data_IF_668686314721
#
_entry.id   IF_668686314721
#
_cell.length_a   1.000
_cell.length_b   1.000
_cell.length_c   1.000
_cell.angle_alpha   90.00
_cell.angle_beta   90.00
_cell.angle_gamma   90.00
#
_symmetry.space_group_name_H-M   'P 1'
#
loop_
_entity.id
_entity.type
_entity.pdbx_description
1 polymer ?
#
# COMPACT_ATOMS: atom_id res chain seq x y z
N UNK A 1 6.25 3.46 61.92
CA UNK A 1 4.56 3.18 62.42
C UNK A 1 3.97 4.27 61.99
N UNK A 2 2.98 4.43 60.49
CA UNK A 2 2.87 3.58 59.41
C UNK A 2 1.59 4.23 58.42
N UNK A 3 1.56 5.10 57.51
CA UNK A 3 1.80 4.36 55.80
C UNK A 3 0.05 3.84 55.50
N UNK A 4 -0.43 4.84 55.98
CA UNK A 4 -1.57 4.42 55.06
C UNK A 4 -2.09 5.19 54.63
N UNK A 5 -2.09 6.45 53.33
CA UNK A 5 -2.51 7.46 52.84
C UNK A 5 -2.02 7.82 51.10
N UNK A 6 -1.56 6.71 50.60
CA UNK A 6 -1.08 6.34 49.48
C UNK A 6 -1.72 5.57 48.32
N UNK A 7 -2.51 4.73 48.68
CA UNK A 7 -3.34 4.31 47.28
C UNK A 7 -4.40 4.55 46.51
N UNK A 8 -3.96 5.71 45.91
CA UNK A 8 -5.03 6.39 45.27
C UNK A 8 -4.13 7.41 44.03
N UNK A 9 -3.38 7.78 43.93
CA UNK A 9 -2.08 7.83 42.46
C UNK A 9 -1.47 7.12 42.27
N UNK A 10 -1.77 5.87 41.46
CA UNK A 10 -1.01 4.70 40.82
C UNK A 10 -1.94 5.36 39.17
N UNK A 11 -1.70 6.58 38.88
CA UNK A 11 -2.12 7.35 37.61
C UNK A 11 -0.84 6.66 36.61
N UNK A 12 -1.10 5.58 35.62
CA UNK A 12 0.02 5.27 34.76
C UNK A 12 1.22 6.20 34.39
N UNK A 13 1.99 6.31 34.93
CA UNK A 13 3.19 6.03 34.40
C UNK A 13 3.44 4.82 33.86
N UNK A 14 2.80 5.05 32.47
CA UNK A 14 3.90 4.42 31.31
C UNK A 14 4.92 4.03 31.49
N UNK A 15 5.48 3.44 31.87
CA UNK A 15 6.46 2.60 31.93
C UNK A 15 7.08 3.33 30.15
N UNK A 16 7.90 4.10 30.33
CA UNK A 16 8.50 3.91 28.60
C UNK A 16 9.36 2.48 28.74
N UNK A 17 8.55 1.75 27.87
CA UNK A 17 9.00 0.27 27.86
C UNK A 17 9.83 0.62 26.36
N UNK A 18 10.80 0.21 26.88
CA UNK A 18 12.24 0.40 25.72
C UNK A 18 11.57 -0.76 24.71
N UNK A 19 11.25 -0.36 23.82
CA UNK A 19 10.30 -1.03 22.43
C UNK A 19 11.66 -1.62 21.74
N UNK A 20 12.44 -2.82 21.77
CA UNK A 20 13.69 -2.96 20.51
C UNK A 20 12.93 -2.87 18.94
N UNK A 21 12.17 -3.46 18.85
CA UNK A 21 11.52 -3.67 17.33
C UNK A 21 10.89 -2.22 17.35
N UNK A 22 10.57 -1.87 18.26
CA UNK A 22 9.73 -0.15 17.56
C UNK A 22 11.22 0.55 17.14
N UNK A 23 12.36 0.60 18.08
CA UNK A 23 13.13 1.05 17.73
C UNK A 23 14.17 0.85 16.62
N UNK A 24 14.24 -0.43 16.48
CA UNK A 24 14.40 -1.13 14.69
C UNK A 24 14.39 -0.44 13.71
N UNK A 25 12.50 -0.46 13.75
CA UNK A 25 11.82 0.06 12.86
C UNK A 25 11.92 1.34 12.46
N UNK A 26 11.60 2.34 13.58
CA UNK A 26 12.41 3.59 13.32
C UNK A 26 14.06 4.03 12.84
N UNK A 27 14.86 2.85 12.70
CA UNK A 27 15.55 3.07 12.17
C UNK A 27 15.87 2.70 10.52
N UNK A 28 14.68 1.85 10.80
CA UNK A 28 14.59 1.26 8.99
C UNK A 28 13.70 2.01 9.01
N UNK A 29 13.20 3.03 9.06
CA UNK A 29 12.31 3.98 8.38
C UNK A 29 13.52 5.12 7.87
N UNK A 30 14.21 5.49 8.74
CA UNK A 30 15.21 6.60 8.66
C UNK A 30 16.02 6.14 7.48
N UNK A 31 17.01 4.73 7.55
CA UNK A 31 17.04 4.37 6.18
C UNK A 31 16.38 4.65 5.21
N UNK A 32 15.09 4.40 4.78
CA UNK A 32 14.65 5.02 3.48
C UNK A 32 14.57 6.32 3.36
N UNK A 33 14.35 6.82 4.37
CA UNK A 33 14.53 8.46 4.24
C UNK A 33 15.67 9.30 5.36
N UNK A 34 17.04 9.36 4.67
CA UNK A 34 18.03 9.84 5.63
C UNK A 34 18.18 10.72 6.24
N UNK A 35 17.20 11.84 5.48
CA UNK A 35 17.14 13.37 5.42
C UNK A 35 16.37 13.74 6.85
N UNK A 36 15.62 12.57 7.52
CA UNK A 36 14.89 12.95 8.83
C UNK A 36 15.77 12.82 10.02
N UNK A 37 16.77 12.65 9.88
CA UNK A 37 17.75 12.53 11.35
C UNK A 37 18.30 13.79 11.42
N UNK A 38 18.27 14.82 10.49
CA UNK A 38 18.05 16.46 10.69
C UNK A 38 17.29 16.89 11.26
N UNK A 39 15.72 16.56 11.55
CA UNK A 39 14.60 16.90 12.37
C UNK A 39 14.86 16.89 13.52
N UNK A 40 14.65 18.11 14.48
CA UNK A 40 14.57 17.46 16.11
C UNK A 40 14.00 16.93 16.38
N UNK A 41 14.61 15.89 17.05
CA UNK A 41 13.92 15.10 18.17
C UNK A 41 13.44 13.87 17.27
N UNK A 42 13.90 13.86 16.60
CA UNK A 42 13.01 12.34 14.89
C UNK A 42 12.74 11.06 15.44
N UNK A 43 13.79 10.19 17.07
CA UNK A 43 13.26 9.02 17.10
C UNK A 43 12.23 9.61 18.19
N UNK A 44 12.50 10.44 19.15
CA UNK A 44 11.12 10.46 19.91
C UNK A 44 9.63 10.83 19.67
N UNK A 45 9.85 11.36 18.20
CA UNK A 45 8.57 11.67 17.17
C UNK A 45 8.04 10.79 16.73
N UNK A 46 8.97 9.83 16.45
CA UNK A 46 8.73 8.72 15.50
C UNK A 46 7.98 7.25 15.81
N UNK A 47 8.03 7.49 17.16
CA UNK A 47 8.42 6.08 18.46
C UNK A 47 6.61 5.93 18.52
N UNK A 48 5.99 7.35 18.58
CA UNK A 48 4.98 6.37 18.81
C UNK A 48 4.12 6.44 18.10
N UNK A 49 4.27 7.07 16.99
CA UNK A 49 3.40 6.45 15.63
C UNK A 49 3.75 5.18 14.73
N UNK A 50 5.18 4.73 15.44
CA UNK A 50 5.74 3.15 14.46
C UNK A 50 4.90 2.66 15.56
N UNK A 51 4.68 2.48 17.24
CA UNK A 51 4.14 1.72 18.02
C UNK A 51 2.81 1.48 18.04
N UNK A 52 2.10 2.42 17.34
CA UNK A 52 0.66 2.86 16.96
C UNK A 52 0.70 2.01 15.78
N UNK A 53 1.22 1.80 14.61
CA UNK A 53 1.38 1.72 13.47
C UNK A 53 1.50 -0.33 13.94
N UNK A 54 2.92 -0.75 14.06
CA UNK A 54 2.99 -1.76 14.68
C UNK A 54 1.99 -2.61 15.41
N UNK A 55 1.42 -2.17 16.22
CA UNK A 55 0.32 -3.01 17.41
C UNK A 55 -0.83 -3.17 16.49
N UNK A 56 -1.08 -1.76 15.58
CA UNK A 56 -2.20 -2.06 13.94
C UNK A 56 -2.03 -3.61 13.36
N UNK A 57 -0.45 -3.51 12.70
CA UNK A 57 -0.71 -4.23 11.88
C UNK A 57 -0.15 -5.73 12.50
N UNK A 58 0.01 -6.07 13.73
CA UNK A 58 0.24 -7.22 14.41
C UNK A 58 -0.83 -7.50 14.50
N UNK A 59 -2.11 -7.03 15.27
CA UNK A 59 -3.40 -7.66 15.50
C UNK A 59 -3.75 -8.61 13.84
N UNK A 60 -3.69 -7.12 12.76
CA UNK A 60 -4.23 -7.69 11.45
C UNK A 60 -3.88 -8.95 10.91
N UNK A 61 -2.18 -9.23 11.05
CA UNK A 61 -1.35 -9.99 10.79
C UNK A 61 -1.58 -11.67 11.77
N UNK A 62 -1.92 -11.80 12.99
CA UNK A 62 -2.26 -12.63 13.86
C UNK A 62 -3.81 -13.35 13.32
N UNK A 63 -4.79 -12.43 12.73
CA UNK A 63 -6.29 -12.80 11.92
C UNK A 63 -6.13 -13.53 11.03
N UNK A 64 -4.49 -13.23 10.37
CA UNK A 64 -4.02 -14.30 8.96
C UNK A 64 -4.19 -15.48 9.40
N UNK A 65 -5.05 -16.94 8.67
CA UNK A 65 -4.76 -18.11 8.45
C UNK A 65 -3.39 -18.68 8.53
N UNK A 66 -3.12 -19.81 8.94
CA UNK A 66 -1.76 -21.06 8.37
C UNK A 66 -1.59 -20.81 7.36
N UNK A 67 -0.81 -20.70 6.91
CA UNK A 67 -0.13 -21.53 5.33
C UNK A 67 -0.88 -22.10 4.58
N UNK A 68 -1.06 -22.27 3.70
CA UNK A 68 -1.44 -23.40 3.00
C UNK A 68 -0.65 -24.25 1.97
N UNK A 69 -0.52 -25.42 1.67
CA UNK A 69 0.58 -25.77 0.64
C UNK A 69 0.17 -25.48 -0.94
N UNK A 70 1.12 -25.26 -1.62
CA UNK A 70 1.03 -24.43 -2.62
C UNK A 70 1.76 -25.39 -3.81
N UNK A 71 0.87 -26.45 -4.29
CA UNK A 71 1.39 -27.33 -5.20
C UNK A 71 0.18 -27.75 -5.72
N UNK A 72 0.35 -28.80 -6.87
CA UNK A 72 -0.35 -29.47 -7.89
C UNK A 72 -1.49 -30.74 -7.15
N UNK A 73 -0.90 -31.04 -5.95
CA UNK A 73 -1.87 -32.27 -5.03
C UNK A 73 -3.07 -30.94 -4.39
N UNK A 74 -2.33 -29.89 -3.60
CA UNK A 74 -3.32 -29.36 -2.73
C UNK A 74 -4.25 -28.89 -3.75
N UNK A 75 -4.10 -28.31 -4.62
CA UNK A 75 -5.60 -28.35 -5.77
C UNK A 75 -6.31 -28.96 -5.49
N UNK A 76 -6.24 -30.33 -5.58
CA UNK A 76 -7.41 -31.08 -5.41
C UNK A 76 -8.06 -31.31 -3.93
N UNK A 77 -7.42 -30.98 -3.16
CA UNK A 77 -7.93 -31.08 -1.81
C UNK A 77 -8.08 -29.68 -0.64
N UNK A 78 -7.47 -28.92 -0.77
CA UNK A 78 -7.87 -27.38 -0.60
C UNK A 78 -8.53 -26.67 -1.17
N UNK A 79 -9.64 -26.38 -0.79
CA UNK A 79 -10.80 -25.20 -1.52
C UNK A 79 -10.38 -23.82 -2.04
N UNK A 80 -9.44 -23.39 -1.45
CA UNK A 80 -8.77 -22.02 -1.43
C UNK A 80 -7.88 -21.98 -2.62
N UNK A 81 -6.98 -23.00 -2.44
CA UNK A 81 -6.02 -23.26 -3.73
C UNK A 81 -6.84 -23.88 -4.75
N UNK A 82 -7.88 -24.79 -4.80
CA UNK A 82 -8.87 -25.11 -5.81
C UNK A 82 -9.37 -23.45 -6.36
N UNK A 83 -9.80 -22.67 -5.65
CA UNK A 83 -10.40 -21.26 -5.69
C UNK A 83 -9.63 -20.79 -6.73
N UNK A 84 -8.38 -20.38 -6.51
CA UNK A 84 -6.66 -19.51 -6.58
C UNK A 84 -7.06 -19.78 -7.84
N UNK A 85 -6.50 -21.27 -8.72
CA UNK A 85 -5.82 -21.41 -9.73
C UNK A 85 -6.87 -22.07 -10.72
N UNK A 86 -7.00 -22.31 -11.71
CA UNK A 86 -7.26 -22.76 -13.37
C UNK A 86 -7.89 -24.18 -12.49
N UNK A 87 -6.20 -24.71 -13.05
CA UNK A 87 -5.58 -25.70 -13.63
C UNK A 87 -4.63 -26.10 -11.90
N UNK A 88 -4.07 -27.91 -11.43
CA UNK A 88 -3.12 -28.02 -10.82
C UNK A 88 -2.07 -27.52 -11.37
N UNK A 89 -1.70 -27.33 -12.83
CA UNK A 89 -0.59 -27.53 -13.48
C UNK A 89 -0.59 -25.80 -13.47
N UNK A 90 -1.17 -24.68 -13.09
CA UNK A 90 -1.15 -23.52 -13.08
C UNK A 90 -0.37 -23.06 -11.84
N UNK A 91 -0.52 -24.04 -10.66
CA UNK A 91 0.18 -23.14 -9.32
C UNK A 91 1.89 -23.15 -9.23
N UNK A 92 2.24 -24.09 -9.76
CA UNK A 92 3.81 -23.95 -9.62
C UNK A 92 4.52 -23.08 -10.34
N UNK A 93 3.98 -22.87 -12.02
CA UNK A 93 4.39 -21.98 -12.96
C UNK A 93 4.07 -20.27 -11.81
N UNK A 94 3.06 -20.36 -11.47
CA UNK A 94 3.34 -18.73 -10.82
C UNK A 94 3.96 -18.68 -9.56
N UNK A 95 4.35 -19.69 -8.39
CA UNK A 95 5.17 -19.12 -7.84
C UNK A 95 7.28 -19.34 -8.24
N UNK A 96 6.86 -20.17 -9.60
CA UNK A 96 8.57 -20.23 -10.02
C UNK A 96 9.21 -19.21 -10.51
N UNK A 97 7.93 -17.80 -10.89
CA UNK A 97 8.33 -16.87 -11.93
C UNK A 97 8.05 -15.86 -10.93
N UNK A 98 8.10 -15.59 -9.66
CA UNK A 98 8.22 -15.09 -8.31
C UNK A 98 9.89 -14.35 -8.78
N UNK A 99 9.84 -13.25 -8.12
CA UNK A 99 11.30 -13.15 -8.12
C UNK A 99 11.81 -13.16 -6.59
N UNK A 100 10.34 -12.61 -6.00
CA UNK A 100 11.04 -12.88 -4.76
C UNK A 100 10.94 -14.13 -4.00
N UNK A 101 10.08 -14.66 -4.42
CA UNK A 101 10.87 -16.21 -4.17
C UNK A 101 11.99 -16.80 -4.76
N UNK A 102 12.30 -16.52 -5.69
CA UNK A 102 14.18 -16.86 -6.23
C UNK A 102 14.84 -16.18 -5.48
N UNK A 103 14.75 -14.71 -4.88
CA UNK A 103 15.78 -14.20 -3.97
C UNK A 103 15.62 -14.92 -2.54
N UNK A 104 14.86 -15.71 -1.99
CA UNK A 104 14.57 -15.94 -1.10
C UNK A 104 15.24 -16.78 -1.04
N UNK A 105 15.19 -17.89 -2.15
CA UNK A 105 16.17 -19.50 -2.26
C UNK A 105 17.66 -19.48 -2.73
N UNK A 106 17.93 -18.53 -2.91
CA UNK A 106 19.28 -17.93 -3.41
C UNK A 106 19.96 -17.71 -1.79
N UNK A 107 19.12 -16.67 -1.00
CA UNK A 107 20.10 -15.94 -0.12
C UNK A 107 20.04 -17.17 1.44
N UNK A 108 18.78 -18.26 1.08
CA UNK A 108 18.74 -19.52 2.27
C UNK A 108 18.77 -20.59 1.20
N UNK A 109 19.95 -21.40 0.76
CA UNK A 109 19.82 -22.73 0.30
C UNK A 109 19.76 -23.96 0.79
N UNK A 110 19.71 -23.70 1.98
CA UNK A 110 19.18 -24.76 3.03
C UNK A 110 17.59 -24.74 3.09
N UNK A 111 17.14 -24.13 3.17
CA UNK A 111 15.48 -23.38 3.09
C UNK A 111 14.63 -24.95 2.54
N UNK A 112 14.27 -26.41 3.09
CA UNK A 112 13.30 -26.61 2.34
C UNK A 112 11.58 -26.17 1.34
N UNK A 113 11.54 -25.37 2.07
CA UNK A 113 10.14 -24.68 1.79
C UNK A 113 10.69 -23.18 2.66
N UNK A 114 9.60 -22.67 1.47
CA UNK A 114 9.20 -21.08 1.78
C UNK A 114 8.00 -20.76 2.32
N UNK A 115 7.53 -19.96 3.31
CA UNK A 115 6.29 -19.43 3.38
C UNK A 115 5.87 -17.86 2.60
N UNK A 116 5.02 -17.44 2.51
CA UNK A 116 5.15 -16.72 1.77
C UNK A 116 3.48 -15.74 1.20
N UNK A 117 3.59 -14.73 0.98
CA UNK A 117 1.85 -14.13 0.94
C UNK A 117 1.92 -13.89 -0.70
N UNK A 118 0.76 -14.60 -0.90
CA UNK A 118 0.34 -15.02 -2.39
C UNK A 118 -0.94 -13.85 -2.60
N UNK A 119 -0.71 -13.21 -3.30
CA UNK A 119 -1.83 -11.85 -3.89
C UNK A 119 -2.29 -12.14 -4.56
N UNK A 120 -3.42 -11.94 -5.05
CA UNK A 120 -4.19 -12.00 -6.82
C UNK A 120 -5.45 -10.40 -6.69
N UNK A 121 -5.65 -10.37 -7.93
CA UNK A 121 -6.84 -9.80 -8.24
C UNK A 121 -7.75 -10.98 -8.37
N UNK A 122 -9.35 -10.12 -7.65
CA UNK A 122 -10.28 -10.45 -7.78
C UNK A 122 -11.40 -10.09 -8.76
N UNK A 123 -11.70 -10.90 -9.67
CA UNK A 123 -12.91 -10.54 -10.87
C UNK A 123 -14.49 -11.43 -10.14
N UNK A 124 -15.37 -10.91 -10.71
CA UNK A 124 -16.83 -11.44 -10.55
C UNK A 124 -17.07 -11.18 -11.65
N UNK A 125 -17.36 -12.14 -12.54
CA UNK A 125 -17.85 -12.36 -14.30
C UNK A 125 -19.63 -12.63 -14.06
N UNK A 126 -20.46 -12.38 -14.46
CA UNK A 126 -21.62 -12.59 -14.94
C UNK A 126 -21.75 -13.32 -15.99
N UNK A 127 -22.16 -14.53 -16.35
CA UNK A 127 -22.14 -15.53 -17.25
C UNK A 127 -23.38 -16.01 -17.21
N UNK A 128 -24.07 -16.44 -18.43
CA UNK A 128 -24.90 -17.45 -18.66
C UNK A 128 -24.49 -19.24 -18.79
N UNK A 129 -24.65 -19.85 -17.69
CA UNK A 129 -24.55 -20.94 -17.78
C UNK A 129 -25.69 -21.79 -17.72
N UNK A 130 -25.06 -23.16 -18.15
CA UNK A 130 -26.29 -24.24 -17.75
C UNK A 130 -26.51 -24.20 -15.73
N UNK A 131 -27.41 -24.30 -15.69
CA UNK A 131 -28.34 -24.26 -14.11
C UNK A 131 -29.09 -25.41 -13.80
N UNK A 132 -29.21 -26.12 -13.04
CA UNK A 132 -30.15 -27.62 -12.80
C UNK A 132 -30.67 -26.76 -11.74
N UNK A 133 -32.51 -26.84 -12.35
CA UNK A 133 -33.67 -26.03 -11.12
C UNK A 133 -34.46 -27.68 -11.30
N UNK A 134 -34.57 -28.35 -10.22
CA UNK A 134 -35.52 -29.51 -9.49
C UNK A 134 -34.94 -30.20 -10.72
N UNK A 135 -35.63 -31.37 -11.61
CA UNK A 135 -35.27 -32.45 -12.26
C UNK A 135 -34.96 -31.44 -13.70
N UNK A 136 -35.13 -30.44 -14.26
CA UNK A 136 -35.33 -29.70 -15.61
C UNK A 136 -33.31 -28.78 -15.42
N UNK A 137 -33.07 -29.32 -16.68
CA UNK A 137 -31.57 -28.52 -16.86
C UNK A 137 -31.49 -27.48 -17.79
N UNK A 138 -31.44 -26.21 -17.27
CA UNK A 138 -31.84 -25.10 -17.91
C UNK A 138 -30.74 -24.32 -18.51
N UNK A 139 -30.87 -24.22 -19.98
CA UNK A 139 -29.62 -23.62 -20.38
C UNK A 139 -30.41 -21.50 -20.49
N UNK A 140 -28.83 -21.09 -20.52
CA UNK A 140 -29.14 -19.65 -19.90
C UNK A 140 -29.31 -19.21 -18.05
N UNK A 141 -29.11 -19.80 -17.66
CA UNK A 141 -29.59 -19.47 -15.99
C UNK A 141 -28.10 -18.33 -15.93
N UNK A 142 -28.27 -17.24 -15.45
CA UNK A 142 -27.36 -16.26 -14.54
C UNK A 142 -26.56 -16.87 -13.75
N UNK A 143 -25.35 -17.03 -13.71
CA UNK A 143 -24.52 -17.41 -12.99
C UNK A 143 -23.24 -16.25 -12.77
N UNK A 144 -23.07 -16.08 -11.51
CA UNK A 144 -21.56 -15.41 -10.96
C UNK A 144 -20.41 -16.25 -10.38
N UNK A 145 -19.61 -16.02 -11.00
CA UNK A 145 -18.07 -16.49 -11.44
C UNK A 145 -17.42 -15.42 -10.54
N UNK A 146 -16.54 -15.82 -9.92
CA UNK A 146 -15.40 -15.52 -8.74
C UNK A 146 -14.25 -16.27 -9.80
N UNK A 147 -13.56 -15.18 -10.10
CA UNK A 147 -11.96 -15.26 -10.76
C UNK A 147 -10.70 -15.21 -10.30
N UNK A 148 -10.00 -15.47 -10.08
CA UNK A 148 -8.35 -14.53 -9.16
C UNK A 148 -7.22 -15.01 -11.16
N UNK A 149 -6.72 -14.00 -10.76
CA UNK A 149 -6.30 -13.27 -12.22
C UNK A 149 -4.56 -12.66 -10.97
N UNK A 150 -3.67 -12.43 -11.91
CA UNK A 150 -2.22 -11.81 -11.65
C UNK A 150 -1.94 -12.07 -10.14
N UNK A 151 -1.40 -13.73 -10.07
CA UNK A 151 -0.77 -14.55 -9.06
C UNK A 151 0.83 -13.81 -8.69
N UNK A 152 0.64 -12.95 -7.30
CA UNK A 152 1.83 -12.52 -7.20
C UNK A 152 2.58 -13.11 -6.29
N UNK A 153 3.49 -13.45 -5.53
CA UNK A 153 4.27 -13.58 -4.73
C UNK A 153 5.14 -12.61 -4.16
N UNK A 154 5.23 -11.64 -3.11
CA UNK A 154 5.45 -10.41 -2.68
C UNK A 154 6.61 -10.42 -1.29
N UNK A 155 6.00 -11.34 -0.42
CA UNK A 155 6.70 -11.55 0.97
C UNK A 155 7.08 -13.20 1.22
N UNK A 156 8.33 -13.03 1.81
CA UNK A 156 8.62 -14.55 1.82
C UNK A 156 9.48 -15.00 3.37
N UNK A 157 9.19 -15.90 3.82
CA UNK A 157 10.07 -16.04 4.78
C UNK A 157 10.39 -17.48 5.41
N UNK A 158 11.01 -17.46 6.35
CA UNK A 158 11.97 -19.08 6.44
C UNK A 158 10.48 -19.93 7.37
N UNK A 159 9.57 -19.03 8.41
CA UNK A 159 8.94 -19.83 8.96
C UNK A 159 7.90 -18.67 8.91
N UNK A 160 6.40 -19.13 9.50
CA UNK A 160 5.23 -18.63 9.43
C UNK A 160 5.47 -17.43 10.45
N UNK A 161 6.40 -17.21 11.41
CA UNK A 161 6.69 -16.48 12.49
C UNK A 161 7.75 -15.57 11.76
N UNK A 162 8.47 -16.12 10.86
CA UNK A 162 9.65 -15.00 10.42
C UNK A 162 8.66 -14.19 9.40
N UNK A 163 7.57 -14.49 8.35
CA UNK A 163 6.90 -14.11 7.35
C UNK A 163 5.89 -13.13 7.86
N UNK A 164 5.19 -13.52 8.97
CA UNK A 164 4.22 -12.88 9.44
C UNK A 164 5.41 -11.11 10.04
N UNK A 165 6.18 -11.40 11.01
CA UNK A 165 7.35 -10.16 11.09
C UNK A 165 7.71 -9.34 9.39
N UNK A 166 8.08 -10.36 8.53
CA UNK A 166 8.25 -9.40 7.68
C UNK A 166 6.97 -8.62 6.67
N UNK A 167 5.89 -9.21 6.65
CA UNK A 167 4.49 -8.62 6.31
C UNK A 167 4.54 -7.43 7.49
N UNK A 168 4.60 -7.30 8.62
CA UNK A 168 4.72 -6.10 9.32
C UNK A 168 5.58 -5.33 8.64
N UNK A 169 6.73 -5.27 9.03
CA UNK A 169 7.95 -4.68 8.07
C UNK A 169 7.84 -4.13 6.84
N UNK A 170 7.34 -5.10 5.58
CA UNK A 170 6.93 -4.84 4.72
C UNK A 170 5.80 -3.63 4.71
N UNK A 171 4.67 -3.58 5.30
CA UNK A 171 3.59 -2.94 5.63
C UNK A 171 4.10 -1.25 5.53
N UNK A 172 4.96 -1.18 6.60
CA UNK A 172 5.75 -0.20 7.16
C UNK A 172 6.03 0.45 6.46
N UNK A 173 7.12 -0.05 5.55
CA UNK A 173 7.47 0.45 4.79
C UNK A 173 6.56 1.49 3.23
N UNK A 174 6.03 0.37 2.90
CA UNK A 174 4.57 1.17 2.08
C UNK A 174 4.19 2.22 2.76
N UNK A 175 3.36 2.53 3.96
CA UNK A 175 3.32 3.63 4.82
C UNK A 175 4.53 4.64 4.72
N UNK A 176 5.43 4.78 4.80
CA UNK A 176 6.77 5.55 4.87
C UNK A 176 6.32 5.90 3.36
N UNK A 177 6.87 4.88 1.79
CA UNK A 177 6.44 5.30 0.75
C UNK A 177 5.49 6.51 0.48
N UNK A 178 3.85 6.07 1.29
CA UNK A 178 3.31 7.08 1.24
C UNK A 178 3.00 8.58 1.57
N UNK A 179 4.14 9.00 3.03
CA UNK A 179 4.78 9.46 3.06
C UNK A 179 5.18 10.34 2.42
N UNK A 180 6.35 9.89 1.91
CA UNK A 180 7.39 10.34 0.95
C UNK A 180 6.84 10.86 -0.12
N UNK A 181 6.06 10.36 -0.99
CA UNK A 181 5.41 11.02 -1.84
C UNK A 181 3.84 12.03 -1.85
N UNK A 182 3.87 12.10 -0.76
CA UNK A 182 2.72 13.32 -0.06
C UNK A 182 4.05 14.47 0.07
N UNK A 183 5.09 13.97 0.41
CA UNK A 183 6.13 15.17 0.68
C UNK A 183 6.94 15.85 -0.75
N UNK A 184 7.02 15.02 -2.19
CA UNK A 184 6.89 15.27 -2.73
C UNK A 184 5.68 15.81 -4.02
N UNK A 185 5.17 15.19 -3.38
CA UNK A 185 3.87 16.07 -4.01
C UNK A 185 3.70 17.25 -3.25
N UNK A 186 3.91 17.49 -2.44
CA UNK A 186 3.67 19.00 -1.59
C UNK A 186 4.90 19.88 -1.96
N UNK A 187 6.26 19.63 -2.25
CA UNK A 187 7.00 20.31 -2.93
C UNK A 187 7.41 20.74 -4.28
N UNK A 188 6.65 19.55 -5.06
CA UNK A 188 6.40 20.36 -6.23
C UNK A 188 5.16 21.22 -6.41
N UNK A 189 4.46 21.42 -5.61
CA UNK A 189 3.43 21.98 -5.63
C UNK A 189 3.68 23.57 -5.18
N UNK A 190 4.42 23.54 -4.35
CA UNK A 190 5.35 24.86 -3.57
C UNK A 190 6.36 25.31 -5.08
N UNK A 191 6.79 24.82 -5.80
CA UNK A 191 7.72 25.07 -6.88
C UNK A 191 6.79 25.35 -7.83
N UNK A 192 5.66 25.06 -8.09
CA UNK A 192 4.89 25.02 -9.21
C UNK A 192 4.15 27.04 -8.54
N UNK A 193 3.71 27.02 -7.88
CA UNK A 193 3.21 28.37 -7.05
C UNK A 193 4.57 29.03 -7.05
N UNK A 194 5.80 28.94 -6.82
CA UNK A 194 6.82 30.12 -6.72
C UNK A 194 6.88 30.51 -8.20
N UNK A 195 6.90 29.40 -9.00
CA UNK A 195 7.15 29.46 -10.50
C UNK A 195 6.23 30.72 -11.03
N UNK A 196 4.82 30.45 -10.56
CA UNK A 196 3.66 31.08 -11.05
C UNK A 196 4.06 32.67 -10.60
N UNK A 197 3.99 32.81 -9.38
CA UNK A 197 3.97 34.08 -8.70
C UNK A 197 5.31 34.89 -9.41
N UNK A 198 6.53 34.39 -10.01
CA UNK A 198 7.77 34.69 -10.50
C UNK A 198 6.97 35.64 -11.99
N UNK A 199 6.25 34.36 -12.65
CA UNK A 199 5.84 35.34 -13.86
C UNK A 199 5.05 36.60 -13.61
N UNK A 200 4.25 36.20 -12.76
CA UNK A 200 3.12 37.11 -12.29
C UNK A 200 3.74 38.70 -12.13
N UNK A 201 4.93 38.57 -11.38
CA UNK A 201 5.43 39.90 -11.01
C UNK A 201 6.32 40.34 -12.33
N UNK A 202 6.68 38.84 -13.24
CA UNK A 202 7.74 39.86 -14.26
C UNK A 202 6.60 40.80 -14.66
N UNK A 203 5.20 40.44 -15.48
CA UNK A 203 4.30 40.78 -15.68
C UNK A 203 3.90 42.05 -15.60
N UNK A 204 3.62 41.98 -13.82
CA UNK A 204 3.11 43.67 -13.26
C UNK A 204 4.24 44.21 -13.70
N UNK A 205 5.67 43.80 -13.91
CA UNK A 205 6.48 44.84 -13.75
C UNK A 205 7.06 45.92 -15.03
N UNK A 206 6.60 44.87 -16.10
CA UNK A 206 6.33 44.94 -17.44
C UNK A 206 5.08 46.16 -17.66
N UNK A 207 4.27 45.80 -17.22
CA UNK A 207 2.83 46.77 -17.27
C UNK A 207 2.69 48.21 -16.63
N UNK A 208 3.56 48.18 -15.34
CA UNK A 208 3.56 49.12 -14.83
C UNK A 208 5.04 50.07 -15.67
N UNK A 209 6.03 49.45 -16.25
CA UNK A 209 6.65 50.32 -16.88
C UNK A 209 5.96 50.92 -18.23
N UNK A 210 5.55 49.75 -18.80
CA UNK A 210 4.35 50.35 -19.92
C UNK A 210 3.37 51.58 -19.87
N UNK A 211 2.82 51.72 -18.55
CA UNK A 211 2.05 52.25 -18.06
C UNK A 211 2.61 53.68 -17.58
N UNK A 212 3.89 53.51 -17.23
CA UNK A 212 4.84 55.03 -16.60
C UNK A 212 5.26 55.29 -17.89
N UNK A 213 5.75 54.93 -19.14
CA UNK A 213 6.13 54.89 -19.84
C UNK A 213 5.09 55.75 -21.14
N UNK A 214 3.91 55.07 -20.92
CA UNK A 214 2.66 55.83 -22.09
C UNK A 214 1.70 56.94 -21.76
N UNK A 215 2.41 56.77 -20.35
CA UNK A 215 1.10 58.37 -19.75
C UNK A 215 2.13 59.32 -19.97
N UNK A 216 3.40 59.86 -20.01
CA UNK A 216 4.08 60.31 -20.52
C UNK A 216 3.55 60.75 -21.94
N UNK A 217 3.47 60.50 -22.29
CA UNK A 217 3.13 60.56 -24.17
C UNK A 217 2.15 61.00 -24.36
N UNK A 218 0.31 60.69 -23.99
CA UNK A 218 -0.56 60.33 -24.35
C UNK A 218 -1.24 61.16 -23.50
N UNK A 219 -1.79 61.00 -22.28
CA UNK A 219 -2.47 61.76 -21.82
C UNK A 219 -3.79 60.76 -21.82
N UNK A 220 -3.81 59.57 -21.86
CA UNK A 220 -4.95 58.78 -21.93
C UNK A 220 -4.64 57.11 -21.74
N UNK A 221 -5.36 56.52 -21.76
CA UNK A 221 -6.64 55.77 -21.23
C UNK A 221 -6.08 54.79 -20.12
N UNK A 222 -6.33 55.58 -18.66
CA UNK A 222 -5.71 54.98 -17.28
C UNK A 222 -6.33 53.43 -17.24
N UNK A 223 -7.72 53.16 -17.16
CA UNK A 223 -8.48 52.83 -16.56
C UNK A 223 -8.45 50.79 -16.66
N UNK A 224 -8.07 50.68 -18.22
CA UNK A 224 -7.73 49.18 -18.26
C UNK A 224 -6.98 48.78 -17.77
N UNK A 225 -5.62 49.61 -17.50
CA UNK A 225 -3.94 49.04 -16.52
C UNK A 225 -4.18 49.06 -15.81
N UNK A 226 -5.60 49.97 -14.52
CA UNK A 226 -5.23 49.79 -13.34
C UNK A 226 -6.50 48.29 -12.85
N UNK A 227 -7.07 47.94 -13.91
CA UNK A 227 -8.00 46.67 -13.47
C UNK A 227 -6.88 45.55 -13.94
N UNK A 228 -6.30 45.32 -14.66
CA UNK A 228 -5.60 44.46 -14.79
C UNK A 228 -4.44 43.86 -14.22
N UNK A 229 -3.75 45.29 -13.54
CA UNK A 229 -2.56 45.44 -12.36
C UNK A 229 -3.83 44.99 -10.77
N UNK A 230 -5.39 45.32 -10.96
CA UNK A 230 -4.92 45.14 -9.63
C UNK A 230 -5.25 43.36 -9.52
N UNK A 231 -6.03 43.31 -10.46
CA UNK A 231 -5.88 41.58 -11.01
C UNK A 231 -5.20 40.49 -10.79
N UNK A 232 -3.71 41.16 -11.56
CA UNK A 232 -2.08 40.35 -11.15
C UNK A 232 -1.88 40.78 -9.68
N UNK A 233 -2.25 41.54 -8.87
CA UNK A 233 -1.77 41.79 -7.40
C UNK A 233 -3.00 40.81 -6.31
N UNK A 234 -3.80 40.55 -6.87
CA UNK A 234 -5.02 39.81 -6.45
C UNK A 234 -4.24 38.63 -6.25
N UNK A 235 -3.85 37.84 -7.34
CA UNK A 235 -3.29 36.26 -8.38
C UNK A 235 -1.93 36.36 -7.16
N UNK A 236 -1.34 37.15 -7.18
CA UNK A 236 0.09 37.31 -6.26
C UNK A 236 -0.37 36.95 -4.96
N UNK A 237 -1.40 37.65 -4.26
CA UNK A 237 -2.01 37.50 -3.13
C UNK A 237 -2.11 36.05 -2.51
N UNK A 238 -3.29 35.60 -3.82
CA UNK A 238 -3.55 34.30 -3.51
C UNK A 238 -2.61 33.27 -3.52
N UNK A 239 -1.17 33.15 -4.52
CA UNK A 239 -0.15 32.27 -4.39
C UNK A 239 0.85 32.42 -2.87
N UNK A 240 0.45 34.33 -2.31
CA UNK A 240 1.18 33.98 -1.08
C UNK A 240 0.62 33.18 -0.30
N UNK A 241 -0.84 33.68 -0.39
CA UNK A 241 -1.77 32.63 0.84
C UNK A 241 -1.44 30.92 0.43
N UNK A 242 -1.74 31.15 -0.58
CA UNK A 242 -1.25 29.60 -0.76
C UNK A 242 0.56 29.08 -0.14
N UNK A 243 1.17 30.21 -0.47
CA UNK A 243 2.71 29.61 -0.13
C UNK A 243 3.01 29.74 1.08
N UNK A 244 1.87 30.27 2.24
CA UNK A 244 1.84 30.42 3.43
C UNK A 244 0.99 29.44 4.13
N UNK A 245 0.43 28.82 3.35
CA UNK A 245 -0.16 27.86 4.01
C UNK A 245 1.12 26.30 4.17
N UNK A 246 1.17 25.85 2.81
CA UNK A 246 2.50 25.12 2.31
C UNK A 246 3.73 25.43 3.47
N UNK A 247 3.90 26.75 4.42
CA UNK A 247 4.97 26.66 4.90
C UNK A 247 6.44 26.96 4.18
N UNK A 248 7.06 27.56 5.30
CA UNK A 248 8.78 27.84 5.06
C UNK A 248 9.72 26.91 4.70
N UNK A 249 10.48 27.02 3.82
CA UNK A 249 11.54 26.41 3.12
C UNK A 249 12.33 25.69 4.30
N UNK A 250 12.52 26.46 5.10
CA UNK A 250 13.82 25.99 6.39
C UNK A 250 12.76 25.48 7.79
N UNK A 251 11.92 25.02 6.96
CA UNK A 251 10.64 24.10 8.47
C UNK A 251 10.34 23.08 7.72
N UNK A 252 10.92 22.92 6.18
CA UNK A 252 10.34 21.56 5.77
C UNK A 252 10.98 20.44 6.41
N UNK A 253 12.12 20.40 6.72
CA UNK A 253 12.46 18.89 7.81
C UNK A 253 11.34 18.39 8.41
N UNK A 254 10.86 19.44 9.68
CA UNK A 254 9.87 19.61 10.17
C UNK A 254 8.76 18.38 10.12
N UNK A 255 7.86 19.48 8.58
CA UNK A 255 7.16 19.01 8.15
C UNK A 255 7.08 17.82 7.24
N UNK A 256 8.50 17.02 6.75
CA UNK A 256 8.95 15.97 6.37
C UNK A 256 8.52 15.22 7.44
N UNK A 257 8.75 15.11 8.64
CA UNK A 257 9.12 14.01 9.91
C UNK A 257 7.44 14.33 10.16
N UNK A 258 6.75 15.68 10.64
CA UNK A 258 5.41 15.55 10.76
C UNK A 258 4.27 14.72 9.63
N UNK A 259 4.65 14.50 8.05
CA UNK A 259 4.25 13.92 7.76
C UNK A 259 4.19 12.37 7.60
N UNK A 260 5.26 12.15 7.35
CA UNK A 260 5.87 10.63 7.63
C UNK A 260 5.17 9.99 9.29
N UNK A 261 5.01 10.77 10.28
CA UNK A 261 4.75 10.72 11.41
C UNK A 261 2.84 10.28 11.78
N UNK A 262 2.24 11.76 10.84
CA UNK A 262 0.90 11.50 10.46
C UNK A 262 0.27 10.37 9.82
N UNK A 263 1.08 9.50 8.55
CA UNK A 263 0.90 8.72 8.08
C UNK A 263 0.59 7.14 8.88
N UNK A 264 1.92 7.38 9.63
CA UNK A 264 2.00 5.91 10.72
C UNK A 264 0.99 6.51 11.54
N UNK A 265 0.29 7.65 12.10
CA UNK A 265 -0.30 8.04 13.43
C UNK A 265 -1.90 7.00 12.81
N UNK A 266 -2.16 7.14 11.54
CA UNK A 266 -3.25 6.47 10.92
C UNK A 266 -3.31 5.55 10.38
N UNK A 267 -3.20 4.36 10.42
CA UNK A 267 -2.73 3.69 9.50
C UNK A 267 -4.14 2.58 9.09
N UNK A 268 -4.98 2.48 9.70
CA UNK A 268 -6.36 2.01 8.91
C UNK A 268 -6.40 3.19 8.14
N UNK A 269 -6.16 4.05 7.86
CA UNK A 269 -6.65 4.52 6.73
C UNK A 269 -5.99 4.61 5.39
N UNK A 270 -4.78 4.08 5.49
CA UNK A 270 -4.09 3.85 4.60
C UNK A 270 -4.06 2.25 4.48
N UNK A 271 -4.17 1.40 5.41
CA UNK A 271 -4.07 -0.21 4.88
C UNK A 271 -5.71 -1.15 6.16
N UNK A 272 -6.16 -1.76 5.26
CA UNK A 272 -7.01 -2.69 6.29
C UNK A 272 -7.06 -3.70 5.00
N UNK A 273 -7.61 -4.41 6.23
CA UNK A 273 -7.95 -6.21 5.04
C UNK A 273 -9.28 -6.23 5.83
N UNK A 274 -10.12 -6.08 4.45
CA UNK A 274 -11.71 -6.82 4.60
C UNK A 274 -11.67 -8.33 4.31
N UNK A 275 -13.24 -8.87 5.12
CA UNK A 275 -13.70 -10.42 4.81
C UNK A 275 -14.70 -10.23 4.08
N UNK A 276 -14.70 -11.33 2.45
CA UNK A 276 -15.69 -11.61 1.95
C UNK A 276 -16.19 -13.04 2.20
N UNK A 277 -17.25 -13.92 2.00
CA UNK A 277 -17.52 -14.86 2.34
C UNK A 277 -18.45 -15.25 1.23
N UNK A 278 -18.18 -16.22 0.62
CA UNK A 278 -18.79 -16.93 -0.82
C UNK A 278 -18.82 -18.62 -0.65
N UNK A 279 -19.86 -19.28 -1.10
CA UNK A 279 -20.31 -20.60 -1.20
C UNK A 279 -19.89 -20.73 -2.75
N UNK A 280 -19.05 -21.29 -3.08
CA UNK A 280 -18.64 -21.60 -4.64
C UNK A 280 -18.11 -23.05 -4.82
N UNK A 281 -18.71 -23.42 -5.47
CA UNK A 281 -18.49 -24.83 -6.26
C UNK A 281 -17.37 -25.40 -6.76
N UNK A 282 -17.26 -26.04 -7.84
CA UNK A 282 -15.36 -26.59 -8.38
C UNK A 282 -15.00 -25.78 -9.12
N UNK A 283 -16.40 -25.15 -10.21
CA UNK A 283 -15.82 -24.02 -10.83
C UNK A 283 -15.92 -22.79 -10.69
N UNK A 284 -15.70 -22.35 -9.32
CA UNK A 284 -15.71 -21.16 -8.72
C UNK A 284 -16.87 -20.40 -9.22
N UNK A 285 -18.48 -20.71 -9.30
CA UNK A 285 -19.54 -20.37 -9.34
C UNK A 285 -20.13 -20.00 -7.85
N UNK A 286 -20.92 -19.07 -7.77
CA UNK A 286 -21.66 -18.12 -6.56
C UNK A 286 -22.61 -19.38 -6.12
N UNK A 287 -23.15 -20.33 -5.39
CA UNK A 287 -24.14 -21.49 -5.12
C UNK A 287 -25.06 -20.31 -4.05
N UNK A 288 -26.38 -19.97 -4.29
CA UNK A 288 -26.50 -19.52 -3.64
C UNK A 288 -27.54 -20.14 -2.12
N UNK A 289 -27.97 -19.20 -1.37
CA UNK A 289 -28.05 -19.78 -0.08
C UNK A 289 -29.35 -20.83 -0.30
N UNK A 290 -29.75 -22.26 0.18
CA UNK A 290 -30.63 -22.96 -0.18
C UNK A 290 -30.86 -23.98 -0.96
N UNK A 291 -29.48 -23.34 -2.04
CA UNK A 291 -29.42 -24.32 -2.99
C UNK A 291 -28.42 -25.46 -2.21
N UNK A 292 -28.72 -26.98 -3.02
CA UNK A 292 -28.27 -28.37 -2.35
C UNK A 292 -26.95 -28.45 -3.48
N UNK A 293 -26.77 -27.84 -4.28
CA UNK A 293 -25.21 -28.34 -5.27
C UNK A 293 -24.39 -27.95 -4.28
N UNK A 294 -23.13 -29.05 -4.39
CA UNK A 294 -22.42 -29.12 -3.44
C UNK A 294 -21.44 -27.90 -3.70
N UNK A 295 -21.56 -27.11 -2.73
CA UNK A 295 -20.33 -25.96 -2.66
C UNK A 295 -19.72 -25.97 -1.12
N UNK A 296 -18.47 -25.15 -1.31
CA UNK A 296 -17.56 -24.59 0.15
C UNK A 296 -17.78 -23.46 0.16
N UNK A 297 -17.84 -23.15 1.44
CA UNK A 297 -18.26 -22.06 1.83
C UNK A 297 -16.53 -21.46 2.32
N UNK A 298 -15.92 -20.24 1.74
CA UNK A 298 -14.43 -19.78 1.51
C UNK A 298 -14.83 -18.41 1.89
N UNK A 299 -13.95 -17.85 2.83
CA UNK A 299 -14.00 -16.33 3.27
C UNK A 299 -12.61 -16.26 2.44
N UNK A 300 -12.65 -14.99 2.05
CA UNK A 300 -11.70 -14.26 1.35
C UNK A 300 -10.79 -13.29 1.86
N UNK A 301 -9.59 -12.90 2.27
CA UNK A 301 -9.58 -11.59 2.72
C UNK A 301 -8.72 -10.45 2.20
N UNK A 302 -8.77 -9.71 2.02
CA UNK A 302 -8.87 -8.52 0.40
C UNK A 302 -8.41 -7.19 1.17
N UNK A 303 -6.86 -7.27 0.77
CA UNK A 303 -5.80 -5.97 1.28
C UNK A 303 -6.10 -4.72 0.42
N UNK A 304 -6.08 -3.61 0.72
CA UNK A 304 -5.90 -2.56 0.17
C UNK A 304 -4.57 -1.66 0.46
N UNK A 305 -3.92 -1.72 -0.24
CA UNK A 305 -2.56 -1.52 -0.56
C UNK A 305 -2.11 0.39 -0.68
N UNK A 306 -1.44 0.92 -0.33
CA UNK A 306 -1.56 2.65 -0.03
C UNK A 306 -0.96 2.54 -1.83
N UNK A 307 0.76 1.93 -2.08
CA UNK A 307 0.95 2.37 -3.84
C UNK A 307 -0.37 2.26 -4.42
N UNK A 308 -1.63 1.34 -4.46
CA UNK A 308 -2.74 1.25 -5.65
C UNK A 308 -3.91 1.34 -4.84
N UNK A 309 -4.06 2.55 -4.45
CA UNK A 309 -5.35 2.35 -3.39
C UNK A 309 -6.83 2.47 -4.42
N UNK A 310 -7.01 2.14 -5.56
CA UNK A 310 -7.79 1.08 -6.51
C UNK A 310 -8.05 -0.44 -6.57
N UNK A 311 -7.05 -0.68 -6.31
CA UNK A 311 -6.40 -2.03 -6.14
C UNK A 311 -6.66 -3.38 -4.89
N UNK A 312 -7.97 -3.24 -4.97
CA UNK A 312 -8.13 -4.43 -3.43
C UNK A 312 -7.55 -5.64 -4.31
N UNK A 313 -6.71 -6.43 -3.37
CA UNK A 313 -6.31 -7.36 -3.79
C UNK A 313 -6.87 -9.04 -2.99
N UNK A 314 -6.74 -10.07 -3.28
CA UNK A 314 -6.81 -10.91 -2.17
C UNK A 314 -5.50 -11.50 -2.33
N UNK A 315 -5.37 -12.12 -0.92
CA UNK A 315 -4.51 -12.55 -0.49
C UNK A 315 -4.38 -13.62 0.74
N UNK A 316 -3.64 -14.39 0.29
CA UNK A 316 -3.24 -15.77 1.27
C UNK A 316 -1.66 -16.07 1.81
N UNK A 317 -1.51 -16.56 2.68
CA UNK A 317 -0.55 -17.42 3.42
C UNK A 317 -0.04 -18.40 2.41
N UNK A 318 1.17 -18.78 2.30
CA UNK A 318 1.29 -20.18 1.91
C UNK A 318 2.67 -20.33 2.28
N UNK A 319 2.65 -22.12 1.81
CA UNK A 319 4.48 -22.54 2.06
C UNK A 319 4.40 -23.42 0.41
N UNK A 320 5.58 -23.18 -0.19
CA UNK A 320 5.40 -24.05 -1.42
C UNK A 320 7.16 -24.44 -1.06
N UNK A 321 7.67 -25.94 -1.67
CA UNK A 321 8.30 -26.46 -1.33
C UNK A 321 9.73 -26.49 -2.37
N UNK A 322 11.07 -26.19 -1.75
CA UNK A 322 12.16 -26.36 -2.62
C UNK A 322 12.46 -27.41 -3.57
N UNK A 323 11.82 -28.52 -3.53
CA UNK A 323 11.74 -29.39 -4.37
C UNK A 323 10.26 -29.04 -5.22
N UNK A 324 9.60 -28.17 -5.71
CA UNK A 324 8.32 -28.05 -6.69
C UNK A 324 9.10 -26.44 -7.26
N UNK A 325 10.11 -25.94 -7.09
CA UNK A 325 11.09 -24.80 -7.29
C UNK A 325 11.93 -25.19 -8.37
N UNK A 326 11.43 -24.51 -9.81
CA UNK A 326 12.12 -24.63 -10.91
C UNK A 326 12.37 -23.21 -11.07
N UNK A 327 14.01 -22.71 -11.05
CA UNK A 327 13.86 -21.40 -11.18
C UNK A 327 13.84 -21.00 -12.59
N UNK A 328 13.26 -20.01 -13.50
CA UNK A 328 12.93 -19.43 -14.58
C UNK A 328 14.33 -19.25 -15.29
N UNK A 329 14.75 -20.74 -16.35
CA UNK A 329 16.21 -20.22 -16.91
C UNK A 329 16.22 -19.42 -17.40
N UNK A 330 17.49 -18.35 -17.09
CA UNK A 330 17.78 -16.81 -17.74
C UNK A 330 17.54 -17.22 -19.27
N UNK A 331 16.99 -16.54 -19.84
CA UNK A 331 16.76 -16.37 -21.41
C UNK A 331 17.84 -16.74 -22.02
N UNK A 332 19.00 -16.20 -21.89
CA UNK A 332 20.75 -16.26 -22.00
C UNK A 332 20.81 -17.97 -22.46
N UNK A 333 20.27 -18.73 -21.76
CA UNK A 333 20.90 -20.10 -21.75
C UNK A 333 20.20 -20.74 -23.15
N UNK A 334 19.12 -20.17 -23.41
CA UNK A 334 18.41 -20.56 -24.55
C UNK A 334 18.85 -20.27 -26.05
N UNK A 335 19.80 -19.37 -26.14
CA UNK A 335 20.54 -19.02 -27.01
C UNK A 335 21.91 -19.67 -27.24
N UNK A 336 21.88 -20.47 -26.53
CA UNK A 336 23.65 -21.75 -26.16
C UNK A 336 23.55 -22.75 -26.92
N UNK A 337 22.12 -22.88 -27.14
CA UNK A 337 21.14 -24.27 -27.60
C UNK A 337 21.50 -24.22 -29.56
N UNK A 338 21.17 -23.04 -30.00
CA UNK A 338 20.87 -22.83 -31.36
C UNK A 338 22.21 -22.47 -32.26
N UNK A 339 23.64 -23.23 -31.79
CA UNK A 339 24.96 -22.84 -32.33
C UNK A 339 25.31 -24.03 -32.64
#
# INVERSE_FOLDING_TARGET
MGLLSRWLTKRAGSEERDDPQATAIVERIVGLCPSLRLARNYASRLLPAVQRTTAYLVRLVDEVPPAREANAAAWAADPYIHAFFATPDDVCPAFNRSHELNVFFNDHPAADEAFAVLGMAIDERHIFGVGQHGEATHTDVAQTTINFSDHQVRVCGESEAALRREIVLRIVDQLVLEGIARIEADTSRQDELQREKALLKTRLTILERQGAGVRSLLGSDASSNFADVARLQAQIEENDRALAQLGLKTEALERHLDVICGVLAAPDAHFYVLKSTFRLDRMNVVVAEGDTRPAQEIEFRLARLPASPEAIRVFSTVRFRRGDFAPARSTLEHAHRLI
#
